data_IF_523230831541
#
_entry.id   IF_523230831541
#
_cell.length_a   1.000
_cell.length_b   1.000
_cell.length_c   1.000
_cell.angle_alpha   90.00
_cell.angle_beta   90.00
_cell.angle_gamma   90.00
#
_symmetry.space_group_name_H-M   'P 1'
#
loop_
_entity.id
_entity.type
_entity.pdbx_description
1 polymer ?
#
# COMPACT_ATOMS: atom_id res chain seq x y z
N UNK A 1 30.90 21.67 37.67
CA UNK A 1 30.36 19.70 37.49
C UNK A 1 28.97 20.17 36.97
N UNK A 2 27.89 20.80 38.22
CA UNK A 2 26.37 21.05 37.85
C UNK A 2 26.06 21.98 36.70
N UNK A 3 26.52 22.87 36.73
CA UNK A 3 26.28 23.55 35.33
C UNK A 3 26.30 23.45 34.31
N UNK A 4 27.25 21.94 33.75
CA UNK A 4 27.64 21.62 32.74
C UNK A 4 26.43 20.51 32.25
N UNK A 5 26.36 19.51 33.62
CA UNK A 5 25.37 18.68 33.47
C UNK A 5 23.65 19.80 33.14
N UNK A 6 23.37 20.63 33.38
CA UNK A 6 22.71 21.26 33.04
C UNK A 6 22.40 21.64 31.84
N UNK A 7 23.42 22.31 31.37
CA UNK A 7 23.83 22.56 29.71
C UNK A 7 23.38 21.45 28.77
N UNK A 8 24.28 20.37 29.43
CA UNK A 8 23.61 19.07 28.47
C UNK A 8 22.62 18.83 28.47
N UNK A 9 21.93 18.31 29.59
CA UNK A 9 20.39 17.87 29.70
C UNK A 9 19.46 18.92 28.57
N UNK A 10 19.77 20.18 28.92
CA UNK A 10 19.11 21.06 27.70
C UNK A 10 19.37 20.85 26.68
N UNK A 11 20.36 20.71 26.19
CA UNK A 11 20.50 20.49 24.79
C UNK A 11 19.97 19.15 24.53
N UNK A 12 20.06 17.89 25.26
CA UNK A 12 19.12 16.68 24.86
C UNK A 12 17.51 17.24 24.43
N UNK A 13 17.10 18.16 25.88
CA UNK A 13 15.54 18.22 25.35
C UNK A 13 15.20 19.03 24.22
N UNK A 14 16.27 19.78 24.12
CA UNK A 14 16.15 20.50 22.69
C UNK A 14 15.89 19.85 21.65
N UNK A 15 17.14 18.75 21.10
CA UNK A 15 17.32 17.80 20.30
C UNK A 15 15.86 17.09 20.02
N UNK A 16 15.84 16.11 21.32
CA UNK A 16 14.74 15.66 21.43
C UNK A 16 13.16 16.62 20.93
N UNK A 17 13.13 17.90 21.23
CA UNK A 17 11.84 18.40 21.23
C UNK A 17 11.98 18.91 19.22
N UNK A 18 12.80 19.16 18.96
CA UNK A 18 13.12 19.16 17.03
C UNK A 18 12.88 17.89 16.95
N UNK A 19 12.89 16.74 17.33
CA UNK A 19 13.18 15.50 16.54
C UNK A 19 11.89 15.06 16.68
N UNK A 20 10.72 15.04 17.27
CA UNK A 20 9.72 14.90 17.86
C UNK A 20 8.60 15.84 16.93
N UNK A 21 9.20 16.86 16.91
CA UNK A 21 8.39 18.07 16.17
C UNK A 21 8.55 17.82 14.51
N UNK A 22 9.30 17.61 14.31
CA UNK A 22 9.91 16.96 12.74
C UNK A 22 9.09 15.64 12.24
N UNK A 23 8.95 14.45 13.53
CA UNK A 23 8.30 13.47 13.66
C UNK A 23 6.68 13.58 13.27
N UNK A 24 5.82 14.66 14.00
CA UNK A 24 4.68 15.36 13.76
C UNK A 24 4.69 15.74 12.46
N UNK A 25 5.19 16.57 11.89
CA UNK A 25 5.34 17.64 10.82
C UNK A 25 5.28 16.21 9.46
N UNK A 26 5.74 15.39 9.57
CA UNK A 26 6.10 14.56 8.81
C UNK A 26 4.92 13.62 8.48
N UNK A 27 4.20 13.39 9.50
CA UNK A 27 3.16 12.33 9.90
C UNK A 27 1.94 13.25 9.29
N UNK A 28 1.72 14.79 9.55
CA UNK A 28 0.30 15.60 9.50
C UNK A 28 0.51 15.97 7.91
N UNK A 29 1.80 15.96 7.05
CA UNK A 29 2.36 16.43 6.04
C UNK A 29 1.88 15.03 5.08
N UNK A 30 2.60 13.81 5.23
CA UNK A 30 1.74 12.55 4.47
C UNK A 30 0.26 12.40 4.89
N UNK A 31 0.19 12.80 5.88
CA UNK A 31 -1.78 11.90 5.80
C UNK A 31 -2.73 13.37 5.35
N UNK A 32 -2.12 14.80 5.31
CA UNK A 32 -3.26 15.56 4.76
C UNK A 32 -2.72 15.92 3.01
N UNK A 33 -1.29 15.25 2.56
CA UNK A 33 -1.39 15.07 1.78
C UNK A 33 -2.10 14.07 0.46
N UNK A 34 -1.69 12.31 1.38
CA UNK A 34 -2.36 11.31 0.53
C UNK A 34 -4.32 11.39 0.57
N UNK A 35 -4.80 11.84 1.61
CA UNK A 35 -5.93 12.40 2.01
C UNK A 35 -6.73 13.21 1.23
N UNK A 36 -6.43 14.01 0.33
CA UNK A 36 -6.62 14.85 -0.83
C UNK A 36 -6.97 14.03 -1.80
N UNK A 37 -6.75 12.52 -2.22
CA UNK A 37 -7.03 11.60 -3.04
C UNK A 37 -7.93 10.59 -2.77
N UNK A 38 -8.33 10.72 -1.21
CA UNK A 38 -9.22 9.25 -1.37
C UNK A 38 -10.00 9.65 -1.24
N UNK A 39 -11.34 8.73 -2.03
CA UNK A 39 -12.71 9.13 -2.86
C UNK A 39 -13.62 7.88 -2.18
N UNK A 40 -15.07 8.38 -2.11
CA UNK A 40 -16.05 6.69 -2.30
C UNK A 40 -15.76 6.01 -3.66
N UNK A 41 -15.89 4.88 -3.50
CA UNK A 41 -15.87 4.11 -4.64
C UNK A 41 -17.08 4.90 -5.65
N UNK A 42 -17.80 4.94 -5.60
CA UNK A 42 -18.76 5.96 -6.28
C UNK A 42 -18.17 7.17 -7.16
N UNK A 43 -17.36 7.47 -6.74
CA UNK A 43 -16.96 9.05 -7.23
C UNK A 43 -15.54 8.60 -7.50
N UNK A 44 -15.03 7.43 -7.70
CA UNK A 44 -13.24 7.22 -7.81
C UNK A 44 -13.30 7.50 -9.48
N UNK A 45 -12.81 7.94 -10.12
CA UNK A 45 -12.71 8.04 -11.62
C UNK A 45 -12.00 7.07 -12.25
N UNK A 46 -12.48 5.75 -13.19
CA UNK A 46 -12.00 5.41 -14.37
C UNK A 46 -10.22 5.26 -14.00
N UNK A 47 -9.66 4.10 -14.02
CA UNK A 47 -8.22 3.75 -13.81
C UNK A 47 -7.73 2.58 -14.59
N UNK A 48 -5.96 2.34 -14.99
CA UNK A 48 -5.86 1.30 -15.65
C UNK A 48 -6.24 -0.03 -15.23
N UNK A 49 -5.98 0.14 -13.68
CA UNK A 49 -5.42 -1.07 -12.86
C UNK A 49 -6.23 -0.56 -11.51
N UNK A 50 -6.77 -1.44 -10.72
CA UNK A 50 -7.12 -1.64 -9.46
C UNK A 50 -6.17 -2.18 -8.33
N UNK A 51 -5.08 -1.37 -8.05
CA UNK A 51 -4.07 -2.11 -6.57
C UNK A 51 -4.43 -2.18 -5.59
N UNK A 52 -4.68 -3.53 -5.16
CA UNK A 52 -4.85 -4.10 -3.89
C UNK A 52 -3.81 -4.79 -3.10
N UNK A 53 -3.92 -4.14 -1.59
CA UNK A 53 -2.22 -4.13 -1.33
C UNK A 53 -2.27 -5.43 -0.48
N UNK A 54 -1.70 -6.43 0.07
CA UNK A 54 -1.55 -7.32 1.27
C UNK A 54 -1.84 -7.02 2.21
N UNK A 55 -1.95 -7.88 2.97
CA UNK A 55 -2.32 -7.69 5.02
C UNK A 55 -1.56 -9.02 5.46
N UNK A 56 -2.47 -9.80 5.48
CA UNK A 56 -2.28 -11.16 6.46
C UNK A 56 -3.30 -12.45 5.73
N UNK A 57 -2.43 -13.87 5.40
CA UNK A 57 -3.41 -15.03 5.17
C UNK A 57 -2.79 -16.07 6.00
N UNK A 58 -4.56 -16.18 6.38
CA UNK A 58 -4.31 -17.42 7.86
C UNK A 58 -3.66 -18.86 7.54
N UNK A 59 -3.05 -19.42 8.38
CA UNK A 59 -2.37 -20.55 8.36
C UNK A 59 -3.40 -21.88 7.23
N UNK A 60 -4.33 -21.89 6.94
CA UNK A 60 -5.01 -22.66 6.27
C UNK A 60 -5.72 -21.92 5.16
N UNK A 61 -4.65 -21.00 4.64
CA UNK A 61 -4.94 -20.57 3.87
C UNK A 61 -6.02 -19.79 3.22
N UNK A 62 -6.62 -19.18 4.13
CA UNK A 62 -7.89 -18.14 4.32
C UNK A 62 -7.14 -16.78 4.05
N UNK A 63 -7.99 -15.88 3.75
CA UNK A 63 -7.50 -14.37 3.82
C UNK A 63 -8.43 -13.71 5.25
N UNK A 64 -7.41 -13.02 5.69
CA UNK A 64 -7.69 -12.01 7.15
C UNK A 64 -8.95 -11.75 7.08
N UNK A 65 -9.60 -10.90 7.90
CA UNK A 65 -10.72 -10.05 7.54
C UNK A 65 -10.50 -8.75 6.76
N UNK A 66 -9.48 -8.18 7.26
CA UNK A 66 -8.76 -6.81 6.47
C UNK A 66 -8.54 -7.57 4.96
N UNK A 67 -7.68 -8.42 5.22
CA UNK A 67 -7.73 -8.37 3.47
C UNK A 67 -8.81 -8.96 2.34
N UNK A 68 -10.01 -9.66 3.37
CA UNK A 68 -10.71 -10.16 2.33
C UNK A 68 -11.72 -8.61 2.57
N UNK A 69 -11.68 -7.78 3.28
CA UNK A 69 -12.49 -6.59 2.75
C UNK A 69 -11.63 -5.47 2.04
N UNK A 70 -10.23 -5.97 1.80
CA UNK A 70 -9.68 -4.99 0.65
C UNK A 70 -10.11 -5.68 -1.03
N UNK A 71 -9.83 -7.44 -0.55
CA UNK A 71 -10.10 -8.08 -2.36
C UNK A 71 -11.75 -7.87 -2.82
N UNK A 72 -12.38 -7.51 -1.46
CA UNK A 72 -14.11 -7.69 -1.97
C UNK A 72 -14.32 -5.91 -2.34
N UNK A 73 -13.53 -5.04 -1.69
CA UNK A 73 -13.93 -3.76 -2.65
C UNK A 73 -13.22 -3.49 -3.82
N UNK A 74 -11.74 -4.22 -4.01
CA UNK A 74 -11.39 -4.39 -5.35
C UNK A 74 -12.09 -4.93 -6.34
N UNK A 75 -12.20 -6.24 -6.08
CA UNK A 75 -13.40 -6.76 -6.91
C UNK A 75 -14.67 -6.25 -7.15
N UNK A 76 -15.12 -5.54 -6.12
CA UNK A 76 -16.34 -4.31 -6.94
C UNK A 76 -16.81 -3.31 -7.49
N UNK A 77 -15.11 -2.65 -7.17
CA UNK A 77 -14.87 -1.33 -8.28
C UNK A 77 -14.57 -2.02 -10.08
N UNK A 78 -13.51 -3.33 -9.70
CA UNK A 78 -13.64 -4.07 -10.83
C UNK A 78 -14.99 -4.53 -11.77
N UNK A 79 -15.68 -4.73 -11.15
CA UNK A 79 -17.28 -5.08 -11.53
C UNK A 79 -18.30 -3.54 -11.94
N UNK A 80 -17.65 -2.85 -11.33
CA UNK A 80 -18.64 -0.92 -11.83
C UNK A 80 -17.51 -1.13 -12.90
N UNK A 81 -16.85 -1.16 -13.59
CA UNK A 81 -15.98 -1.05 -14.45
C UNK A 81 -15.05 -0.07 -14.17
N UNK A 82 -14.99 0.58 -12.72
CA UNK A 82 -13.93 1.42 -12.32
C UNK A 82 -12.16 1.11 -13.09
N UNK A 83 -11.89 0.20 -13.27
CA UNK A 83 -10.71 -0.59 -13.60
C UNK A 83 -10.85 -1.97 -14.62
N UNK A 84 -9.99 -2.12 -15.86
CA UNK A 84 -9.83 -3.53 -16.05
C UNK A 84 -9.49 -4.19 -15.89
N UNK A 85 -8.40 -4.01 -14.81
CA UNK A 85 -7.01 -5.19 -14.64
C UNK A 85 -7.28 -4.91 -12.74
N UNK A 86 -7.26 -5.70 -12.38
CA UNK A 86 -6.88 -6.18 -10.76
C UNK A 86 -5.05 -6.11 -10.59
N UNK A 87 -4.46 -5.82 -9.61
CA UNK A 87 -3.19 -6.40 -9.38
C UNK A 87 -2.70 -6.50 -7.66
N UNK A 88 -2.98 -7.76 -7.85
CA UNK A 88 -2.80 -8.08 -6.64
C UNK A 88 -1.11 -8.04 -6.03
N UNK A 89 -0.70 -7.09 -4.44
CA UNK A 89 0.35 -6.84 -4.56
C UNK A 89 0.66 -7.07 -2.73
N UNK A 90 1.15 -7.76 -2.71
CA UNK A 90 1.73 -8.60 -1.29
C UNK A 90 3.24 -9.79 -0.85
N UNK A 91 2.80 -10.27 0.02
CA UNK A 91 4.47 -11.02 0.60
C UNK A 91 3.94 -12.64 -0.37
N UNK A 92 5.32 -12.90 -1.17
CA UNK A 92 5.25 -14.39 -0.95
C UNK A 92 7.12 -14.63 -0.70
N UNK A 93 7.73 -14.27 0.45
CA UNK A 93 9.05 -14.10 0.12
C UNK A 93 9.23 -15.47 1.19
N UNK A 94 8.14 -16.23 1.51
CA UNK A 94 8.16 -17.68 2.14
C UNK A 94 7.14 -18.61 1.46
N UNK A 95 8.22 -20.15 1.60
CA UNK A 95 7.92 -21.18 1.09
C UNK A 95 6.58 -21.34 1.40
N UNK A 96 5.88 -20.97 2.38
CA UNK A 96 4.28 -21.61 3.19
C UNK A 96 3.85 -19.96 3.32
N UNK A 97 4.18 -18.80 2.44
CA UNK A 97 3.14 -17.92 2.69
C UNK A 97 3.35 -16.84 1.42
N UNK A 98 1.78 -16.60 0.77
CA UNK A 98 1.55 -16.80 -0.59
C UNK A 98 0.40 -16.12 -0.43
N UNK A 99 0.33 -14.50 -0.47
CA UNK A 99 -0.64 -13.61 -0.30
C UNK A 99 -1.53 -13.68 -1.42
N UNK A 100 -0.44 -13.26 -2.50
CA UNK A 100 -0.88 -13.16 -4.34
C UNK A 100 -1.89 -13.82 -4.56
N UNK A 101 -1.22 -15.53 -4.50
CA UNK A 101 -2.18 -16.24 -5.35
C UNK A 101 -3.74 -16.65 -3.75
N UNK A 102 -3.44 -16.49 -2.68
CA UNK A 102 -4.77 -16.15 -2.01
C UNK A 102 -5.64 -15.52 -2.36
N UNK A 103 -5.27 -13.82 -2.01
CA UNK A 103 -6.31 -13.16 -3.34
C UNK A 103 -6.85 -13.41 -4.75
N UNK A 104 -5.97 -13.82 -5.33
CA UNK A 104 -6.38 -14.40 -6.57
C UNK A 104 -7.42 -15.62 -6.95
N UNK A 105 -7.23 -16.55 -5.76
CA UNK A 105 -8.29 -17.39 -5.69
C UNK A 105 -9.73 -16.60 -4.95
N UNK A 106 -9.47 -16.30 -4.23
CA UNK A 106 -11.34 -15.01 -3.96
C UNK A 106 -11.78 -14.58 -5.28
N UNK A 107 -10.44 -13.61 -5.62
CA UNK A 107 -11.54 -12.78 -6.83
C UNK A 107 -11.67 -13.94 -8.29
N UNK A 108 -10.94 -15.05 -8.71
CA UNK A 108 -11.82 -16.14 -9.38
C UNK A 108 -13.08 -16.48 -9.15
N UNK A 109 -12.83 -17.19 -7.71
CA UNK A 109 -14.24 -17.64 -7.38
C UNK A 109 -15.58 -16.75 -7.26
N UNK A 110 -14.90 -15.21 -7.59
CA UNK A 110 -16.21 -14.55 -7.67
C UNK A 110 -16.75 -13.31 -8.43
N UNK A 111 -15.90 -14.03 -10.07
CA UNK A 111 -16.38 -14.34 -11.16
C UNK A 111 -15.39 -13.41 -12.17
N UNK A 112 -14.23 -12.42 -11.63
CA UNK A 112 -12.77 -12.06 -12.36
C UNK A 112 -12.37 -13.08 -13.17
N UNK A 113 -12.41 -12.27 -14.19
CA UNK A 113 -11.39 -13.56 -15.52
C UNK A 113 -9.79 -13.20 -15.17
N UNK A 114 -9.14 -14.45 -15.37
CA UNK A 114 -7.90 -14.68 -15.01
C UNK A 114 -6.68 -13.67 -15.93
N UNK A 115 -7.14 -13.29 -16.95
CA UNK A 115 -6.63 -12.51 -17.88
C UNK A 115 -6.51 -10.93 -17.17
N UNK A 116 -7.37 -10.83 -16.58
CA UNK A 116 -7.48 -9.17 -15.58
C UNK A 116 -6.41 -9.37 -14.43
N UNK A 117 -6.22 -10.52 -13.83
CA UNK A 117 -5.33 -10.38 -12.55
C UNK A 117 -3.88 -10.44 -12.74
N UNK A 118 -3.38 -9.69 -12.03
CA UNK A 118 -2.22 -9.55 -11.90
C UNK A 118 -1.16 -9.81 -10.95
N UNK A 119 -0.59 -10.23 -10.37
CA UNK A 119 0.26 -11.21 -9.19
C UNK A 119 1.57 -10.05 -9.36
N UNK A 120 1.84 -9.46 -7.80
CA UNK A 120 3.25 -8.71 -7.34
C UNK A 120 3.41 -9.48 -6.50
N UNK A 121 4.55 -10.48 -6.79
CA UNK A 121 4.96 -11.15 -5.88
C UNK A 121 5.96 -10.97 -4.91
N UNK A 122 6.48 -9.65 -5.47
CA UNK A 122 7.64 -9.06 -4.25
C UNK A 122 6.96 -7.69 -3.86
N UNK A 123 5.97 -7.46 -3.62
CA UNK A 123 5.35 -6.35 -2.70
C UNK A 123 5.52 -6.15 -1.13
N UNK A 124 7.01 -6.03 -0.86
CA UNK A 124 7.23 -6.45 0.66
C UNK A 124 6.84 -5.24 1.36
N UNK A 125 6.81 -3.91 0.63
CA UNK A 125 6.16 -3.06 1.32
C UNK A 125 5.68 -2.01 0.43
N UNK A 126 5.46 -1.34 1.38
CA UNK A 126 3.98 -0.22 0.13
C UNK A 126 4.67 0.64 -0.57
N UNK A 127 6.28 0.77 -0.15
CA UNK A 127 7.45 1.89 -1.40
C UNK A 127 7.26 0.72 -2.27
N UNK A 128 7.51 -0.33 -2.39
CA UNK A 128 7.72 -1.41 -3.16
C UNK A 128 6.87 -1.69 -4.38
N UNK A 129 5.48 -1.74 -3.43
CA UNK A 129 4.62 -2.18 -4.51
C UNK A 129 4.01 -1.11 -5.02
N UNK A 130 4.32 0.23 -4.97
CA UNK A 130 3.89 1.61 -5.51
C UNK A 130 5.00 1.62 -6.89
N UNK A 131 6.47 1.44 -6.13
CA UNK A 131 7.35 1.55 -7.47
C UNK A 131 7.17 0.50 -8.38
N UNK A 132 6.96 -0.68 -8.01
CA UNK A 132 6.42 -2.39 -9.15
C UNK A 132 5.22 -1.59 -10.04
N UNK A 133 3.95 -1.37 -9.25
CA UNK A 133 3.40 -0.61 -10.12
C UNK A 133 3.55 0.08 -11.64
N UNK A 134 4.35 1.03 -11.41
CA UNK A 134 5.14 1.80 -12.13
C UNK A 134 5.90 1.38 -13.19
N UNK A 135 7.28 0.57 -12.86
CA UNK A 135 8.10 0.66 -13.21
C UNK A 135 8.40 -1.08 -13.34
N UNK A 136 7.18 -2.12 -13.37
CA UNK A 136 7.12 -2.92 -13.71
C UNK A 136 5.82 -3.74 -14.27
N UNK A 137 5.11 -3.21 -13.91
CA UNK A 137 3.52 -2.70 -13.99
C UNK A 137 3.34 -1.77 -15.00
N UNK A 138 3.87 -1.25 -15.06
CA UNK A 138 3.63 0.24 -15.63
C UNK A 138 2.15 0.83 -16.32
N UNK A 139 1.87 0.97 -14.97
CA UNK A 139 0.70 1.37 -14.68
C UNK A 139 0.82 2.93 -14.65
N UNK A 140 -0.10 4.19 -14.96
CA UNK A 140 -0.10 5.63 -14.73
C UNK A 140 -0.80 5.94 -14.04
N UNK A 141 -2.35 5.41 -14.17
CA UNK A 141 -3.14 5.94 -13.38
C UNK A 141 -3.62 4.37 -12.54
N UNK A 142 -3.76 5.00 -11.18
CA UNK A 142 -4.35 4.16 -10.16
C UNK A 142 -5.18 3.62 -9.18
N UNK A 143 -6.16 2.82 -9.17
CA UNK A 143 -6.63 3.01 -7.57
C UNK A 143 -6.40 2.17 -6.80
N UNK A 144 -6.00 2.54 -5.13
CA UNK A 144 -5.48 1.49 -4.16
C UNK A 144 -6.20 1.45 -3.40
N UNK A 145 -6.37 0.69 -3.02
CA UNK A 145 -7.67 -0.25 -2.04
C UNK A 145 -6.88 -1.06 -1.09
N UNK A 146 -6.54 -0.10 0.67
CA UNK A 146 -6.42 -0.67 0.97
C UNK A 146 -7.69 -0.36 2.76
N UNK A 147 -6.93 -0.35 3.85
CA UNK A 147 -7.92 0.36 5.05
C UNK A 147 -7.11 1.73 5.62
N UNK A 148 -8.03 2.61 5.88
CA UNK A 148 -7.94 4.23 5.90
C UNK A 148 -6.66 4.23 6.95
N UNK A 149 -6.00 3.93 7.74
CA UNK A 149 -5.47 3.88 8.31
C UNK A 149 -3.29 3.84 7.42
N UNK A 150 -3.87 2.97 6.50
CA UNK A 150 -2.99 2.48 5.36
C UNK A 150 -2.58 3.38 4.34
N UNK A 151 -4.31 3.83 4.03
CA UNK A 151 -4.22 4.38 2.48
C UNK A 151 -3.40 5.74 2.18
N UNK A 152 -3.68 6.64 3.50
CA UNK A 152 -3.20 8.28 3.33
C UNK A 152 -1.47 7.55 2.55
N UNK A 153 -1.25 6.91 3.34
CA UNK A 153 0.44 6.90 3.11
C UNK A 153 0.54 6.48 1.97
N UNK A 154 -0.12 4.93 1.07
CA UNK A 154 0.34 4.55 0.25
C UNK A 154 -0.19 5.30 -1.13
N UNK A 155 -1.12 6.11 -1.01
CA UNK A 155 -1.65 7.24 -1.96
C UNK A 155 -0.30 8.50 -2.06
N UNK A 156 0.04 8.82 -0.72
CA UNK A 156 0.88 9.81 -0.81
C UNK A 156 2.55 9.28 -1.68
N UNK A 157 2.77 7.84 -1.15
CA UNK A 157 3.87 7.05 -2.00
C UNK A 157 4.05 7.21 -3.61
N UNK A 158 2.50 6.77 -4.09
CA UNK A 158 2.02 6.82 -5.42
C UNK A 158 1.97 7.77 -6.20
N UNK A 159 1.99 9.10 -5.31
CA UNK A 159 2.17 10.62 -5.67
C UNK A 159 3.33 10.88 -6.39
N UNK A 160 3.80 10.45 -5.22
CA UNK A 160 5.43 11.54 -5.04
C UNK A 160 5.91 10.38 -5.94
N UNK A 161 6.15 9.13 -6.72
CA UNK A 161 6.71 8.17 -7.68
C UNK A 161 5.96 8.91 -8.61
N UNK A 162 5.01 9.66 -9.12
CA UNK A 162 4.27 10.30 -10.11
C UNK A 162 3.34 9.50 -10.95
N UNK A 163 2.51 8.36 -10.09
CA UNK A 163 1.45 7.71 -10.36
C UNK A 163 0.21 8.61 -10.01
N UNK A 164 -0.65 8.56 -11.09
CA UNK A 164 -2.40 9.27 -10.89
C UNK A 164 -3.04 8.34 -9.87
N UNK A 165 -2.69 8.48 -8.79
CA UNK A 165 -3.20 7.75 -7.56
C UNK A 165 -4.39 7.88 -6.98
N UNK A 166 -5.51 7.42 -6.68
CA UNK A 166 -6.64 7.49 -5.96
C UNK A 166 -6.66 6.43 -5.26
N UNK A 167 -7.55 6.62 -3.98
CA UNK A 167 -7.40 5.40 -2.82
C UNK A 167 -8.71 5.41 -2.36
N UNK A 168 -9.03 4.13 -2.33
CA UNK A 168 -10.65 3.96 -1.83
C UNK A 168 -10.32 2.62 -0.66
N UNK A 169 -10.85 3.09 0.75
CA UNK A 169 -11.29 2.78 1.57
C UNK A 169 -11.64 1.60 1.32
N UNK A 170 -11.46 0.36 2.60
CA UNK A 170 -11.88 -1.33 2.80
C UNK A 170 -12.08 -0.94 3.90
N UNK A 171 -12.89 -0.25 4.97
CA UNK A 171 -12.94 -0.60 6.55
C UNK A 171 -14.35 -0.84 6.52
N UNK A 172 -15.77 -1.59 5.75
CA UNK A 172 -16.38 -1.99 6.53
C UNK A 172 -16.83 -2.41 7.86
N UNK A 173 -15.70 -2.78 8.14
CA UNK A 173 -15.86 -2.61 10.05
C UNK A 173 -15.16 -2.40 10.98
N UNK A 174 -15.01 -2.68 12.02
CA UNK A 174 -14.02 -2.38 12.96
C UNK A 174 -13.19 -3.70 13.51
N UNK A 175 -11.97 -3.00 13.16
CA UNK A 175 -11.30 -4.59 13.19
C UNK A 175 -10.25 -4.63 14.36
N UNK A 176 -10.29 -5.86 14.93
CA UNK A 176 -9.38 -6.12 16.61
C UNK A 176 -7.98 -5.38 16.13
N UNK A 177 -7.41 -4.95 17.45
CA UNK A 177 -6.20 -4.53 17.60
C UNK A 177 -6.13 -3.76 16.28
N UNK A 178 -6.94 -2.35 16.10
CA UNK A 178 -6.56 -1.65 15.02
C UNK A 178 -5.76 -0.23 15.42
N UNK A 179 -5.92 0.23 16.77
CA UNK A 179 -4.70 0.68 17.85
C UNK A 179 -3.52 0.87 17.10
N UNK A 180 -3.01 -0.19 17.58
CA UNK A 180 -1.62 -0.82 16.91
C UNK A 180 -1.12 -0.37 15.51
N UNK A 181 -1.90 -0.90 14.72
CA UNK A 181 -1.90 -0.75 13.40
C UNK A 181 -1.77 0.52 13.50
N UNK A 182 -2.57 1.64 13.79
CA UNK A 182 -2.42 2.92 13.55
C UNK A 182 -1.42 3.62 14.50
N UNK A 183 -0.62 3.25 15.54
CA UNK A 183 0.53 3.57 15.88
C UNK A 183 1.78 3.18 15.35
N UNK A 184 1.82 2.06 14.48
CA UNK A 184 2.72 1.37 13.57
C UNK A 184 3.06 2.67 12.00
N UNK A 185 1.89 3.09 11.83
CA UNK A 185 2.04 4.04 10.75
C UNK A 185 2.18 5.31 11.16
N UNK A 186 2.62 5.48 12.38
CA UNK A 186 3.13 7.26 12.25
C UNK A 186 5.13 6.84 11.88
N UNK A 187 5.82 6.16 12.65
CA UNK A 187 6.77 5.28 12.17
C UNK A 187 6.93 5.18 10.68
N UNK A 188 6.23 4.30 9.82
CA UNK A 188 6.07 3.76 8.57
C UNK A 188 5.87 5.20 7.58
N UNK A 189 5.08 5.83 7.95
CA UNK A 189 5.03 7.45 7.33
C UNK A 189 6.53 8.40 7.11
N UNK A 190 6.82 8.30 8.56
CA UNK A 190 8.49 8.82 8.54
C UNK A 190 8.63 8.03 7.66
N UNK A 191 9.12 7.07 8.41
CA UNK A 191 10.01 5.78 7.30
C UNK A 191 10.23 6.09 5.39
N UNK A 192 8.82 6.15 4.89
CA UNK A 192 8.73 5.91 3.51
C UNK A 192 8.34 7.59 3.17
N UNK A 193 8.34 8.76 3.69
CA UNK A 193 8.51 9.92 3.81
C UNK A 193 9.87 10.20 3.51
N UNK A 194 10.92 9.57 4.17
CA UNK A 194 12.61 9.56 3.76
C UNK A 194 12.66 9.03 2.30
N UNK A 195 12.12 7.85 1.93
CA UNK A 195 12.68 6.89 1.43
C UNK A 195 12.05 7.57 -0.41
N UNK A 196 10.77 7.74 -0.35
CA UNK A 196 10.36 8.58 -1.68
C UNK A 196 10.77 9.72 -2.15
N UNK A 197 11.16 10.59 -0.90
CA UNK A 197 11.98 12.27 -1.40
C UNK A 197 12.99 12.33 -1.19
N UNK A 198 13.89 11.35 -0.52
CA UNK A 198 15.15 11.41 -0.40
C UNK A 198 16.37 10.75 -1.20
N UNK A 199 15.86 9.39 -0.01
CA UNK A 199 16.45 8.11 -0.53
C UNK A 199 16.68 7.48 -1.95
N UNK A 200 15.17 7.52 -2.17
CA UNK A 200 14.48 6.97 -3.57
C UNK A 200 15.22 5.48 -3.90
N UNK A 201 14.94 5.10 -2.88
CA UNK A 201 15.57 2.93 -3.09
C UNK A 201 14.52 2.40 -4.13
N UNK A 202 16.37 1.37 -4.68
CA UNK A 202 15.06 0.39 -5.40
C UNK A 202 14.67 -0.68 -4.89
N UNK A 203 13.82 -1.32 -5.50
CA UNK A 203 13.18 -2.27 -4.92
C UNK A 203 14.42 -3.51 -4.78
N UNK A 204 14.19 -4.72 -3.90
CA UNK A 204 14.48 -5.64 -3.64
C UNK A 204 14.83 -6.76 -5.33
N UNK A 205 13.73 -6.20 -5.42
CA UNK A 205 13.50 -7.22 -6.93
C UNK A 205 12.44 -6.92 -7.88
N UNK A 206 13.18 -5.93 -8.82
CA UNK A 206 12.49 -5.41 -10.07
C UNK A 206 12.53 -7.17 -11.38
N UNK A 207 13.11 -6.98 -11.66
CA UNK A 207 12.59 -7.88 -13.09
C UNK A 207 12.06 -7.46 -14.32
N UNK A 208 11.66 -7.57 -15.59
CA UNK A 208 10.94 -7.57 -16.67
C UNK A 208 9.93 -6.66 -16.20
N UNK A 209 9.50 -6.04 -17.31
CA UNK A 209 8.53 -4.88 -17.38
C UNK A 209 7.31 -6.26 -17.95
N UNK A 210 6.18 -5.83 -17.06
CA UNK A 210 4.87 -6.51 -17.53
C UNK A 210 3.56 -6.02 -17.43
N UNK A 211 3.38 -5.19 -18.53
CA UNK A 211 2.47 -4.25 -18.45
C UNK A 211 0.84 -4.75 -18.11
N UNK A 212 0.40 -3.51 -17.26
CA UNK A 212 -1.39 -3.91 -16.89
C UNK A 212 -2.04 -4.13 -17.89
N UNK A 213 -1.48 -3.38 -19.15
CA UNK A 213 -2.09 -3.74 -20.79
C UNK A 213 -2.00 -4.69 -21.41
N UNK A 214 -1.37 -5.96 -20.67
CA UNK A 214 -1.40 -7.18 -21.68
C UNK A 214 -2.31 -8.38 -20.93
N UNK A 215 -1.83 -9.42 -20.72
CA UNK A 215 -2.59 -10.29 -20.07
C UNK A 215 -1.71 -10.82 -18.59
N UNK A 216 -2.79 -10.77 -17.37
CA UNK A 216 -2.62 -11.22 -16.04
C UNK A 216 -2.06 -12.46 -15.71
N UNK A 217 -2.49 -13.76 -16.73
CA UNK A 217 -1.91 -14.96 -16.60
C UNK A 217 -0.14 -15.39 -16.65
N UNK A 218 0.80 -14.41 -17.10
CA UNK A 218 2.09 -14.38 -17.21
C UNK A 218 2.81 -14.08 -15.80
N UNK A 219 1.68 -13.40 -14.86
CA UNK A 219 2.15 -13.14 -13.68
C UNK A 219 2.31 -14.37 -12.69
N UNK A 220 1.03 -15.34 -12.90
CA UNK A 220 0.88 -16.21 -12.22
C UNK A 220 1.96 -17.19 -12.26
N UNK A 221 1.55 -17.99 -10.84
CA UNK A 221 2.58 -18.92 -10.57
C UNK A 221 2.24 -20.55 -11.32
N UNK A 222 3.21 -21.20 -12.20
CA UNK A 222 2.87 -22.86 -13.20
C UNK A 222 2.31 -23.56 -11.66
#
# INVERSE_FOLDING_TARGET
MKNKIKRILAFIIVIAFIGTSVVFFIDFKVRTEGKKYIVNPKDVPEAEVILVLGAYVKPNGNLCDMLQDRVDVGIDLYKNNKAKKLLFSGDHGQVNYDEVNAMKKVAEKKGVKKEDIFLDHAGFSTYESMYRAKEIFKAKKIIIVTQEYHLMRAVYIARQLGLDAYGVNSDPRNYWGIGRYKTREIAARVKDYFNVNMIKSKPKYLGDAIPVSGNGIVTHDK
#
